data_IF_383713204558
#
_entry.id   IF_383713204558
#
_cell.length_a   1.000
_cell.length_b   1.000
_cell.length_c   1.000
_cell.angle_alpha   90.00
_cell.angle_beta   90.00
_cell.angle_gamma   90.00
#
_symmetry.space_group_name_H-M   'P 1'
#
loop_
_entity.id
_entity.type
_entity.pdbx_description
1 polymer ?
#
# COMPACT_ATOMS: atom_id res chain seq x y z
N UNK A 1 -48.43 66.65 44.37
CA UNK A 1 -47.50 66.51 43.84
C UNK A 1 -47.36 65.52 43.24
N UNK A 2 -46.87 65.29 41.60
CA UNK A 2 -47.14 64.78 40.94
C UNK A 2 -45.90 63.16 41.20
N UNK A 3 -46.41 62.03 41.63
CA UNK A 3 -47.77 60.97 40.36
C UNK A 3 -47.11 60.41 38.96
N UNK A 4 -46.40 59.17 39.37
CA UNK A 4 -46.66 58.33 38.44
C UNK A 4 -46.48 56.61 38.69
N UNK A 5 -47.23 55.97 39.65
CA UNK A 5 -48.18 54.50 38.88
C UNK A 5 -47.70 53.51 38.37
N UNK A 6 -48.57 52.79 39.38
CA UNK A 6 -48.18 51.13 39.13
C UNK A 6 -48.53 50.90 37.70
N UNK A 7 -48.03 50.15 36.99
CA UNK A 7 -48.86 49.16 35.76
C UNK A 7 -48.83 47.94 35.98
N UNK A 8 -49.53 47.02 35.97
CA UNK A 8 -49.71 45.49 36.33
C UNK A 8 -50.13 44.45 35.06
N UNK A 9 -49.00 43.94 34.97
CA UNK A 9 -49.87 42.13 33.85
C UNK A 9 -48.90 41.53 33.84
N UNK A 10 -48.58 40.45 34.80
CA UNK A 10 -49.63 39.19 35.05
C UNK A 10 -49.30 38.13 33.69
N UNK A 11 -49.41 36.71 33.91
CA UNK A 11 -48.51 35.89 34.62
C UNK A 11 -47.72 34.52 33.69
N UNK A 12 -47.15 34.70 33.82
CA UNK A 12 -46.62 33.32 33.07
C UNK A 12 -45.16 32.90 32.93
N UNK A 13 -44.48 32.80 34.15
CA UNK A 13 -42.93 32.34 34.34
C UNK A 13 -42.33 32.26 35.51
N UNK A 14 -42.90 31.47 36.28
CA UNK A 14 -42.05 30.41 37.76
C UNK A 14 -42.92 30.07 38.18
N UNK A 15 -43.25 28.98 38.20
CA UNK A 15 -43.64 27.76 39.29
C UNK A 15 -42.69 26.64 38.96
N UNK A 16 -41.74 26.44 40.00
CA UNK A 16 -40.88 25.07 40.17
C UNK A 16 -42.23 23.62 40.97
N UNK A 17 -41.95 23.13 40.43
CA UNK A 17 -42.23 21.45 40.63
C UNK A 17 -42.23 20.29 39.35
N UNK A 18 -41.83 19.13 39.96
CA UNK A 18 -41.10 18.50 39.61
C UNK A 18 -41.92 17.40 38.71
N UNK A 19 -40.90 17.18 37.29
CA UNK A 19 -40.68 16.86 36.23
C UNK A 19 -40.40 15.14 36.43
N UNK A 20 -40.93 14.38 36.94
CA UNK A 20 -41.36 12.41 37.03
C UNK A 20 -40.14 12.01 36.50
N UNK A 21 -40.18 10.83 37.28
CA UNK A 21 -38.89 9.79 36.95
C UNK A 21 -38.73 9.76 35.72
N UNK A 22 -37.71 9.93 35.06
CA UNK A 22 -37.22 9.93 33.62
C UNK A 22 -36.63 8.88 33.51
N UNK A 23 -36.49 7.73 33.45
CA UNK A 23 -35.88 6.71 33.00
C UNK A 23 -34.49 6.35 33.22
N UNK A 24 -34.45 5.30 34.27
CA UNK A 24 -32.93 4.31 33.83
C UNK A 24 -33.13 4.24 32.38
N UNK A 25 -32.45 5.32 31.71
CA UNK A 25 -32.51 4.26 30.35
C UNK A 25 -31.89 2.94 30.31
N UNK A 26 -32.04 2.45 29.73
CA UNK A 26 -31.65 1.03 29.25
C UNK A 26 -30.13 1.72 28.78
N UNK A 27 -28.96 0.76 29.61
CA UNK A 27 -28.09 0.80 29.01
C UNK A 27 -28.19 -0.22 28.09
N UNK A 28 -28.59 0.32 26.51
CA UNK A 28 -28.35 -0.10 25.64
C UNK A 28 -27.55 -1.02 25.50
N UNK A 29 -27.07 -2.56 25.67
CA UNK A 29 -26.06 -3.13 25.72
C UNK A 29 -25.65 -3.16 24.11
N UNK A 30 -23.94 -2.15 24.33
CA UNK A 30 -23.52 -1.93 22.92
C UNK A 30 -22.99 -3.13 22.53
N UNK A 31 -23.72 -3.36 21.43
CA UNK A 31 -22.86 -4.66 20.47
C UNK A 31 -21.45 -4.57 20.38
N UNK A 32 -21.25 -5.71 20.54
CA UNK A 32 -19.07 -5.70 20.58
C UNK A 32 -19.02 -5.81 19.62
N UNK A 33 -18.43 -4.84 19.55
CA UNK A 33 -17.78 -4.00 17.97
C UNK A 33 -16.39 -4.52 18.01
N UNK A 34 -16.14 -4.63 16.52
CA UNK A 34 -14.78 -5.68 15.98
C UNK A 34 -13.78 -4.50 15.83
N UNK A 35 -12.37 -5.05 16.48
CA UNK A 35 -11.38 -3.67 16.12
C UNK A 35 -10.81 -3.53 14.71
N UNK A 36 -11.49 -4.35 13.90
CA UNK A 36 -11.23 -3.82 12.53
C UNK A 36 -12.28 -2.73 12.26
N UNK A 37 -13.09 -2.29 12.90
CA UNK A 37 -14.31 -1.01 12.50
C UNK A 37 -13.68 -0.03 13.20
N UNK A 38 -12.81 0.25 14.03
CA UNK A 38 -12.08 0.96 14.95
C UNK A 38 -10.72 1.35 14.09
N UNK A 39 -10.11 0.87 13.52
CA UNK A 39 -8.80 -0.01 12.56
C UNK A 39 -8.01 1.67 12.57
N UNK A 40 -7.13 1.49 12.94
CA UNK A 40 -6.24 3.86 12.81
C UNK A 40 -6.03 3.89 11.58
N UNK A 41 -6.00 3.36 10.82
CA UNK A 41 -5.49 3.18 9.51
C UNK A 41 -6.11 3.65 8.03
N UNK A 42 -5.85 3.77 7.13
CA UNK A 42 -6.67 4.16 6.02
C UNK A 42 -7.13 3.10 5.02
N UNK A 43 -6.94 1.74 5.50
CA UNK A 43 -7.22 0.47 4.79
C UNK A 43 -8.96 0.43 4.87
N UNK A 44 -9.50 -0.62 3.61
CA UNK A 44 -10.52 -0.58 4.01
C UNK A 44 -10.84 -2.18 4.27
N UNK A 45 -11.94 -2.62 5.29
CA UNK A 45 -11.89 -3.88 5.59
C UNK A 45 -13.36 -4.90 4.85
N UNK A 46 -13.20 -5.77 4.10
CA UNK A 46 -14.32 -6.46 3.53
C UNK A 46 -14.57 -8.17 4.10
N UNK A 47 -15.66 -8.45 4.22
CA UNK A 47 -16.35 -10.11 4.96
C UNK A 47 -15.64 -10.11 6.19
N UNK A 48 -16.25 -9.52 7.27
CA UNK A 48 -15.70 -9.22 8.43
C UNK A 48 -14.47 -9.59 8.95
N UNK A 49 -13.31 -8.37 8.12
CA UNK A 49 -13.02 -8.17 8.57
C UNK A 49 -11.31 -9.02 7.91
N UNK A 50 -11.51 -10.08 7.12
CA UNK A 50 -10.87 -11.22 6.37
C UNK A 50 -10.17 -10.32 5.19
N UNK A 51 -10.55 -9.52 4.18
CA UNK A 51 -10.25 -9.30 3.66
C UNK A 51 -9.71 -7.25 3.35
N UNK A 52 -8.44 -7.28 3.65
CA UNK A 52 -8.09 -5.67 3.47
C UNK A 52 -6.99 -5.18 2.19
N UNK A 53 -7.70 -4.05 1.93
CA UNK A 53 -7.18 -3.41 0.78
C UNK A 53 -6.86 -1.98 1.20
N UNK A 54 -6.23 -1.24 0.61
CA UNK A 54 -6.35 0.08 0.68
C UNK A 54 -7.15 1.30 0.25
N UNK A 55 -7.02 2.28 0.69
CA UNK A 55 -8.00 3.38 0.57
C UNK A 55 -7.93 3.55 -1.04
N UNK A 56 -7.06 3.39 -1.51
CA UNK A 56 -7.05 3.69 -3.53
C UNK A 56 -6.63 2.13 -3.77
N UNK A 57 -7.46 1.82 -3.68
CA UNK A 57 -7.44 0.32 -4.25
C UNK A 57 -8.22 0.69 -5.87
N UNK A 58 -8.45 1.61 -6.83
CA UNK A 58 -9.76 2.16 -8.09
C UNK A 58 -8.86 1.42 -8.97
N UNK A 59 -7.69 1.10 -8.98
CA UNK A 59 -6.64 0.44 -10.24
C UNK A 59 -6.91 -0.91 -10.43
N UNK A 60 -7.53 -1.95 -9.15
CA UNK A 60 -7.04 -3.20 -9.11
C UNK A 60 -8.07 -4.22 -9.85
N UNK A 61 -9.75 -2.83 -9.78
CA UNK A 61 -10.41 -3.75 -11.35
C UNK A 61 -10.02 -3.42 -12.53
N UNK A 62 -9.15 -2.77 -12.81
CA UNK A 62 -8.76 -2.18 -14.14
C UNK A 62 -7.85 -3.77 -13.98
N UNK A 63 -6.79 -3.74 -13.52
CA UNK A 63 -5.70 -5.26 -13.57
C UNK A 63 -7.03 -6.52 -13.59
N UNK A 64 -7.83 -6.56 -12.99
CA UNK A 64 -8.75 -7.71 -13.16
C UNK A 64 -9.39 -7.84 -13.89
N UNK A 65 -9.98 -6.55 -15.02
CA UNK A 65 -10.82 -7.10 -15.94
C UNK A 65 -9.60 -7.33 -17.07
N UNK A 66 -8.22 -6.57 -17.17
CA UNK A 66 -7.64 -6.85 -18.08
C UNK A 66 -7.25 -8.06 -17.99
N UNK A 67 -6.85 -8.61 -17.23
CA UNK A 67 -6.85 -9.87 -16.94
C UNK A 67 -7.57 -10.54 -18.17
N UNK A 68 -8.86 -10.90 -17.34
CA UNK A 68 -10.20 -11.48 -17.70
C UNK A 68 -10.51 -11.64 -18.74
N UNK A 69 -11.09 -9.70 -19.04
CA UNK A 69 -11.22 -9.72 -20.78
C UNK A 69 -10.33 -10.72 -21.40
N UNK A 70 -8.75 -9.73 -21.59
CA UNK A 70 -7.54 -11.26 -22.20
C UNK A 70 -7.80 -12.17 -22.59
N UNK A 71 -7.69 -13.36 -20.83
CA UNK A 71 -7.96 -14.40 -21.08
C UNK A 71 -9.67 -15.05 -21.45
N UNK A 72 -10.82 -14.25 -21.40
CA UNK A 72 -11.60 -14.57 -22.76
C UNK A 72 -12.03 -14.80 -23.73
N UNK A 73 -11.32 -13.73 -24.33
CA UNK A 73 -10.91 -13.25 -25.86
C UNK A 73 -9.89 -14.14 -26.43
N UNK A 74 -9.08 -14.78 -25.37
CA UNK A 74 -8.17 -16.14 -25.89
C UNK A 74 -8.97 -17.31 -26.26
N UNK A 75 -9.49 -17.81 -25.17
CA UNK A 75 -10.03 -18.65 -25.09
C UNK A 75 -11.70 -18.98 -25.84
N UNK A 76 -11.95 -17.94 -26.06
CA UNK A 76 -13.07 -17.64 -26.96
C UNK A 76 -12.60 -18.00 -28.48
N UNK A 77 -11.69 -17.01 -28.67
CA UNK A 77 -11.51 -16.53 -30.58
C UNK A 77 -10.58 -17.61 -30.94
N UNK A 78 -9.10 -17.69 -30.42
CA UNK A 78 -7.80 -17.99 -30.39
C UNK A 78 -7.66 -19.41 -30.15
N UNK A 79 -8.75 -19.83 -28.86
CA UNK A 79 -8.38 -21.43 -28.76
C UNK A 79 -8.99 -22.87 -30.04
N UNK A 80 -9.49 -22.19 -30.01
CA UNK A 80 -11.05 -23.03 -30.98
C UNK A 80 -10.38 -23.49 -32.38
N UNK A 81 -9.08 -22.43 -32.99
CA UNK A 81 -8.21 -22.55 -34.04
C UNK A 81 -7.06 -23.28 -33.42
N UNK A 82 -6.59 -23.08 -32.79
CA UNK A 82 -5.54 -23.11 -32.47
C UNK A 82 -5.42 -24.79 -31.92
N UNK A 83 -6.40 -25.34 -31.02
CA UNK A 83 -7.00 -26.81 -30.83
C UNK A 83 -7.39 -27.55 -31.96
N UNK A 84 -7.56 -27.18 -33.17
CA UNK A 84 -7.48 -27.88 -34.42
C UNK A 84 -6.27 -27.87 -35.03
N UNK A 85 -5.62 -26.82 -34.98
CA UNK A 85 -4.35 -26.81 -36.16
C UNK A 85 -3.24 -27.08 -35.28
N UNK A 86 -2.81 -27.29 -33.74
CA UNK A 86 -1.77 -27.19 -33.12
C UNK A 86 -2.11 -28.63 -31.53
N UNK A 87 -2.55 -28.47 -31.05
CA UNK A 87 -3.00 -29.04 -30.14
C UNK A 87 -4.29 -29.02 -29.17
N UNK A 88 -4.57 -29.84 -27.94
CA UNK A 88 -5.77 -29.67 -27.43
C UNK A 88 -5.42 -29.39 -25.77
N UNK A 89 -3.87 -29.37 -25.51
CA UNK A 89 -3.02 -29.06 -24.29
C UNK A 89 -2.83 -26.91 -24.33
N UNK A 90 -3.36 -26.41 -25.35
CA UNK A 90 -3.01 -24.90 -25.29
C UNK A 90 -4.41 -24.85 -24.22
N UNK A 91 -5.57 -24.79 -24.23
CA UNK A 91 -6.72 -23.98 -23.27
C UNK A 91 -6.29 -24.66 -21.48
N UNK A 92 -5.66 -25.44 -21.90
CA UNK A 92 -5.34 -26.52 -20.34
C UNK A 92 -3.99 -25.43 -19.43
N UNK A 93 -3.12 -25.18 -20.42
CA UNK A 93 -2.02 -24.66 -20.24
C UNK A 93 -2.38 -23.21 -19.81
N UNK A 94 -3.00 -22.49 -20.33
CA UNK A 94 -3.58 -21.51 -20.67
C UNK A 94 -4.52 -20.82 -19.48
N UNK A 95 -5.51 -22.07 -19.18
CA UNK A 95 -6.29 -21.91 -17.80
C UNK A 95 -5.97 -22.44 -16.43
N UNK A 96 -5.13 -23.28 -16.84
CA UNK A 96 -4.42 -23.39 -15.07
C UNK A 96 -2.88 -21.78 -15.26
N UNK A 97 -3.04 -21.34 -16.09
CA UNK A 97 -1.52 -20.14 -15.58
C UNK A 97 -2.34 -18.91 -14.76
N UNK A 98 -4.16 -18.89 -16.11
CA UNK A 98 -5.21 -18.34 -15.47
C UNK A 98 -5.52 -18.09 -14.05
N UNK A 99 -6.02 -19.20 -13.96
CA UNK A 99 -6.55 -19.55 -12.57
C UNK A 99 -5.36 -19.55 -11.29
N UNK A 100 -3.63 -19.66 -11.88
CA UNK A 100 -2.62 -19.20 -10.77
C UNK A 100 -2.34 -17.78 -10.77
N UNK A 101 -2.27 -17.04 -11.62
CA UNK A 101 -2.50 -15.60 -11.75
C UNK A 101 -3.68 -14.90 -10.89
N UNK A 102 -4.47 -15.31 -11.02
CA UNK A 102 -6.23 -15.13 -10.60
C UNK A 102 -5.52 -14.88 -8.91
N UNK A 103 -5.24 -16.24 -8.56
CA UNK A 103 -5.44 -16.89 -7.05
C UNK A 103 -4.23 -15.65 -6.78
N UNK A 104 -2.74 -15.59 -6.94
CA UNK A 104 -2.23 -14.87 -6.73
C UNK A 104 -2.04 -13.51 -6.45
N UNK A 105 -2.47 -13.00 -7.79
CA UNK A 105 -3.58 -11.61 -7.43
C UNK A 105 -4.14 -10.96 -6.12
N UNK A 106 -5.39 -11.58 -6.48
CA UNK A 106 -6.08 -11.99 -5.18
C UNK A 106 -5.55 -12.11 -3.88
N UNK A 107 -4.82 -12.85 -3.76
CA UNK A 107 -3.76 -13.11 -2.36
C UNK A 107 -2.80 -12.19 -1.97
N UNK A 108 -2.57 -11.63 -2.98
CA UNK A 108 -1.56 -10.04 -2.71
C UNK A 108 -1.98 -8.89 -2.61
N UNK A 109 -3.53 -8.92 -3.22
CA UNK A 109 -4.41 -7.60 -2.57
C UNK A 109 -5.10 -8.06 -1.38
N UNK A 110 -5.57 -8.88 -1.05
CA UNK A 110 -6.40 -9.02 0.61
C UNK A 110 -5.49 -9.30 1.58
N UNK A 111 -4.55 -10.01 1.55
CA UNK A 111 -3.38 -10.81 2.64
C UNK A 111 -3.22 -8.97 3.13
N UNK A 112 -3.59 -9.04 4.30
CA UNK A 112 -2.55 -8.06 5.49
C UNK A 112 -1.04 -8.23 4.82
N UNK A 113 -0.12 -6.75 4.38
CA UNK A 113 0.98 -6.50 3.76
C UNK A 113 2.30 -7.14 5.13
N UNK A 114 1.79 -6.87 6.53
CA UNK A 114 2.46 -6.73 7.38
C UNK A 114 2.74 -5.43 8.31
N UNK A 115 1.38 -5.14 8.17
CA UNK A 115 1.08 -3.85 9.57
C UNK A 115 1.50 -3.97 10.70
N UNK A 116 2.15 -3.12 11.45
CA UNK A 116 2.55 -3.16 12.74
C UNK A 116 1.16 -2.47 13.47
N UNK A 117 0.73 -2.78 14.42
CA UNK A 117 0.03 -2.17 15.30
C UNK A 117 0.73 -0.84 15.75
N UNK A 118 -0.20 0.08 16.33
CA UNK A 118 0.35 1.43 17.26
C UNK A 118 0.61 1.28 18.17
N UNK A 119 1.74 2.07 18.47
CA UNK A 119 2.01 2.00 19.95
C UNK A 119 0.83 2.35 20.68
N UNK A 120 0.48 1.60 21.79
CA UNK A 120 -0.52 2.42 22.73
C UNK A 120 0.01 3.75 23.64
N UNK A 121 -0.96 4.35 23.76
CA UNK A 121 -0.88 5.74 24.71
C UNK A 121 0.21 5.37 26.03
N UNK A 122 0.43 4.55 26.34
CA UNK A 122 1.15 4.27 27.56
C UNK A 122 2.66 4.32 27.16
N UNK A 123 2.84 3.07 26.29
CA UNK A 123 4.44 3.06 25.49
C UNK A 123 4.49 4.33 24.55
N UNK A 124 3.51 4.86 23.88
CA UNK A 124 4.04 6.16 23.11
C UNK A 124 4.44 6.93 24.40
N UNK A 125 4.09 7.24 25.48
CA UNK A 125 4.13 8.56 26.66
C UNK A 125 5.59 7.81 27.19
N UNK A 126 6.12 6.53 27.07
CA UNK A 126 7.14 5.90 27.82
C UNK A 126 8.22 6.09 26.35
N UNK A 127 7.96 6.26 25.61
CA UNK A 127 9.05 6.48 24.32
C UNK A 127 9.65 7.95 24.34
N UNK A 128 8.38 8.76 24.38
CA UNK A 128 8.39 9.91 24.47
C UNK A 128 9.33 10.58 25.80
N UNK A 129 8.97 9.96 26.92
CA UNK A 129 10.07 10.22 28.02
C UNK A 129 11.41 9.82 27.85
N UNK A 130 11.71 8.64 26.98
CA UNK A 130 13.12 7.68 26.51
C UNK A 130 13.58 8.94 25.93
N UNK A 131 13.27 9.38 24.75
CA UNK A 131 13.86 10.47 23.90
C UNK A 131 13.86 11.64 24.57
N UNK A 132 13.27 12.34 25.87
CA UNK A 132 13.86 14.07 26.22
C UNK A 132 14.69 13.53 27.42
N UNK A 133 14.27 12.15 27.84
CA UNK A 133 15.78 12.11 29.33
C UNK A 133 17.13 11.85 27.97
N UNK A 134 17.17 11.45 27.12
CA UNK A 134 18.04 11.13 26.50
C UNK A 134 18.84 12.59 25.59
N UNK A 135 18.73 13.53 25.35
CA UNK A 135 18.35 14.72 25.21
C UNK A 135 19.51 15.43 26.03
N UNK A 136 20.55 15.91 25.48
CA UNK A 136 21.28 16.77 26.21
C UNK A 136 20.59 18.27 26.50
N UNK A 137 20.81 18.73 27.92
CA UNK A 137 20.44 20.14 28.39
C UNK A 137 20.89 21.55 27.18
N UNK A 138 20.24 20.81 25.93
CA UNK A 138 20.81 22.03 24.89
C UNK A 138 19.38 22.38 24.60
N UNK A 139 19.65 23.25 23.37
CA UNK A 139 18.28 24.00 22.89
C UNK A 139 17.92 23.09 21.44
N UNK A 140 18.21 22.06 21.16
CA UNK A 140 18.55 21.55 20.08
C UNK A 140 17.19 19.85 20.64
N UNK A 141 16.11 19.46 20.08
CA UNK A 141 15.30 18.48 20.33
C UNK A 141 16.39 17.34 20.10
N UNK A 142 16.27 16.08 20.94
CA UNK A 142 16.85 15.52 20.60
C UNK A 142 16.79 14.25 19.60
N UNK A 143 17.84 13.85 18.96
CA UNK A 143 17.47 13.12 17.93
C UNK A 143 16.59 11.83 17.54
N UNK A 144 15.53 11.73 16.94
CA UNK A 144 14.46 10.59 17.23
C UNK A 144 14.81 9.68 16.31
N UNK A 145 16.13 9.08 16.69
CA UNK A 145 17.02 8.03 16.22
C UNK A 145 17.60 7.21 17.35
N UNK A 146 16.89 5.99 16.88
CA UNK A 146 17.56 4.86 18.18
C UNK A 146 18.58 3.95 16.82
N UNK A 147 19.67 4.15 17.88
CA UNK A 147 20.77 2.73 16.68
C UNK A 147 20.49 1.63 17.87
N UNK A 148 20.48 0.84 16.96
CA UNK A 148 20.48 -1.24 16.90
C UNK A 148 21.55 -1.81 16.61
N UNK A 149 22.34 -2.82 16.73
CA UNK A 149 23.26 -3.64 16.31
C UNK A 149 22.52 -5.24 15.52
N UNK A 150 22.70 -5.24 14.13
CA UNK A 150 22.29 -6.03 13.30
C UNK A 150 23.52 -6.63 12.89
N UNK A 151 23.86 -8.36 12.84
CA UNK A 151 24.93 -8.88 12.71
C UNK A 151 26.48 -7.71 12.63
N UNK A 152 26.60 -7.03 13.80
CA UNK A 152 27.76 -6.45 13.99
C UNK A 152 27.45 -4.62 13.62
N UNK A 153 26.69 -4.41 12.67
CA UNK A 153 26.57 -3.39 12.11
C UNK A 153 25.22 -2.40 12.52
N UNK A 154 25.68 -1.18 12.64
CA UNK A 154 25.13 -0.12 13.52
C UNK A 154 23.84 0.26 12.40
N UNK A 155 22.94 -0.05 12.70
CA UNK A 155 21.35 0.23 12.29
C UNK A 155 20.82 1.41 12.73
N UNK A 156 20.04 2.63 11.89
CA UNK A 156 19.76 3.59 12.79
C UNK A 156 18.10 3.49 12.23
N UNK A 157 17.14 3.27 13.52
CA UNK A 157 15.61 2.94 13.75
C UNK A 157 15.54 4.49 13.63
N UNK A 158 14.13 4.54 12.91
CA UNK A 158 13.74 6.27 12.66
C UNK A 158 12.61 6.09 13.41
N UNK A 159 11.72 7.22 13.95
CA UNK A 159 10.65 7.28 14.72
C UNK A 159 9.52 8.03 13.96
N UNK A 160 8.40 6.77 14.29
CA UNK A 160 7.04 7.11 13.33
C UNK A 160 6.35 8.00 14.26
N UNK A 161 6.08 9.38 13.54
CA UNK A 161 4.94 10.36 14.43
C UNK A 161 3.57 9.93 14.07
N UNK A 162 3.30 9.22 13.45
CA UNK A 162 1.68 8.72 13.25
C UNK A 162 1.72 7.39 14.21
N UNK A 163 2.32 6.11 13.96
CA UNK A 163 1.85 4.88 14.56
C UNK A 163 2.62 5.63 16.26
N UNK A 164 3.54 6.57 16.41
CA UNK A 164 4.09 6.77 17.62
C UNK A 164 4.94 5.54 17.82
N UNK A 165 5.74 4.88 17.52
CA UNK A 165 6.86 3.72 17.58
C UNK A 165 8.32 4.22 16.61
N UNK A 166 9.22 3.57 17.54
CA UNK A 166 10.25 3.40 16.44
C UNK A 166 10.47 1.98 15.55
N UNK A 167 10.62 2.86 14.04
CA UNK A 167 10.17 1.53 13.42
C UNK A 167 11.60 0.39 13.25
N UNK A 168 10.91 -0.67 13.45
CA UNK A 168 11.48 -1.82 13.41
C UNK A 168 12.54 -1.94 12.13
N UNK A 169 13.73 -2.49 11.84
CA UNK A 169 14.34 -2.47 10.71
C UNK A 169 13.49 -3.44 9.38
N UNK A 170 13.93 -2.53 8.05
CA UNK A 170 13.41 -2.48 7.05
C UNK A 170 11.92 -2.45 7.34
N UNK A 171 11.44 -1.41 7.72
CA UNK A 171 9.99 -0.55 8.10
C UNK A 171 9.94 0.54 7.69
N UNK A 172 8.91 0.69 6.67
CA UNK A 172 8.06 1.93 6.71
C UNK A 172 7.21 2.67 6.83
N UNK A 173 6.66 3.87 6.65
CA UNK A 173 5.04 4.17 6.88
C UNK A 173 4.77 4.45 5.52
N UNK A 174 3.66 3.74 5.34
CA UNK A 174 2.74 4.08 3.85
C UNK A 174 1.98 5.23 4.60
N UNK A 175 2.13 6.55 3.40
CA UNK A 175 1.44 7.41 4.06
C UNK A 175 -0.52 7.28 3.46
N UNK A 176 -0.35 6.40 2.31
CA UNK A 176 -1.63 6.32 1.47
C UNK A 176 -2.63 5.30 2.48
N UNK A 177 -2.20 4.11 3.26
CA UNK A 177 -2.41 3.31 3.98
C UNK A 177 -2.48 3.81 5.59
N UNK A 178 -1.87 4.62 5.49
CA UNK A 178 -1.61 5.38 7.11
C UNK A 178 -1.11 4.56 7.89
N UNK A 179 -0.11 3.73 7.67
CA UNK A 179 0.44 2.42 8.18
C UNK A 179 1.81 2.30 8.15
N UNK A 180 2.81 1.52 9.06
CA UNK A 180 3.92 0.91 9.21
C UNK A 180 3.66 -0.36 8.94
N UNK A 181 4.35 -0.60 7.84
CA UNK A 181 4.20 -1.98 7.28
C UNK A 181 5.89 -2.74 7.23
N UNK A 182 5.74 -3.80 7.88
CA UNK A 182 7.11 -4.58 7.63
C UNK A 182 7.49 -4.99 6.82
N UNK A 183 9.21 -5.30 6.66
CA UNK A 183 9.58 -5.10 5.12
C UNK A 183 9.34 -4.81 4.53
N UNK A 184 8.71 -3.55 4.41
CA UNK A 184 8.00 -2.60 3.27
C UNK A 184 8.58 -2.49 2.36
N UNK A 185 8.28 -3.26 0.90
CA UNK A 185 8.88 -2.83 -0.47
C UNK A 185 7.97 -1.61 -1.07
N UNK A 186 6.96 -1.59 -1.55
CA UNK A 186 6.02 -0.49 -2.03
C UNK A 186 4.86 -0.29 -1.77
N UNK A 187 3.80 0.70 -2.30
CA UNK A 187 2.96 0.89 -2.05
C UNK A 187 2.20 0.40 -3.75
N UNK A 188 1.23 -0.85 -4.26
CA UNK A 188 0.73 -1.09 -5.65
C UNK A 188 -0.04 -0.74 -5.91
N UNK A 189 -0.55 0.36 -6.27
CA UNK A 189 -2.37 0.75 -7.21
C UNK A 189 -2.72 -0.58 -8.11
N UNK A 190 -1.78 -1.21 -8.61
CA UNK A 190 -3.15 -2.29 -9.43
C UNK A 190 -2.99 -3.61 -8.48
N UNK A 191 -2.49 -3.70 -7.59
CA UNK A 191 -2.62 -4.74 -6.78
C UNK A 191 -3.94 -3.99 -5.59
N UNK A 192 -4.21 -3.09 -5.39
CA UNK A 192 -4.90 -1.86 -4.32
C UNK A 192 -4.18 -2.16 -2.56
N UNK A 193 -3.06 -2.03 -2.79
CA UNK A 193 -2.28 -2.66 -1.25
C UNK A 193 -1.12 -1.79 -1.27
N UNK A 194 -0.65 -2.12 -0.08
CA UNK A 194 1.05 -2.15 0.14
C UNK A 194 1.62 -3.68 -0.25
N UNK A 195 2.57 -3.63 -0.93
CA UNK A 195 3.30 -5.04 -0.58
C UNK A 195 4.95 -4.64 0.49
N UNK A 196 4.42 -5.98 1.10
CA UNK A 196 5.60 -6.31 2.06
C UNK A 196 5.93 -7.59 2.53
N UNK A 197 6.19 -7.52 3.93
CA UNK A 197 6.63 -9.19 4.54
C UNK A 197 5.59 -9.98 4.43
N UNK A 198 4.30 -9.89 4.55
CA UNK A 198 3.40 -11.10 4.42
C UNK A 198 2.98 -11.32 3.20
N UNK A 199 3.00 -10.81 2.10
CA UNK A 199 2.13 -10.44 0.86
C UNK A 199 3.07 -10.73 0.09
N UNK A 200 4.30 -10.05 0.06
CA UNK A 200 5.29 -10.02 -1.18
C UNK A 200 5.57 -11.68 -1.70
N UNK A 201 5.33 -12.95 -1.74
CA UNK A 201 5.80 -13.82 -2.18
C UNK A 201 4.83 -14.17 -2.97
N UNK A 202 3.73 -13.83 -2.39
CA UNK A 202 2.00 -13.51 -3.79
C UNK A 202 2.31 -12.89 -4.53
N UNK A 203 3.10 -11.66 -4.54
CA UNK A 203 2.98 -10.51 -5.57
C UNK A 203 4.62 -11.31 -6.16
N UNK A 204 5.09 -11.66 -5.71
CA UNK A 204 6.47 -12.40 -6.70
C UNK A 204 5.50 -13.32 -7.66
N UNK A 205 4.80 -14.18 -7.34
CA UNK A 205 4.50 -15.07 -7.70
C UNK A 205 3.82 -14.88 -8.84
N UNK A 206 2.77 -13.58 -8.34
CA UNK A 206 1.76 -12.95 -9.22
C UNK A 206 2.35 -12.33 -10.66
N UNK A 207 3.52 -11.56 -10.26
CA UNK A 207 4.40 -11.38 -11.72
C UNK A 207 4.81 -11.95 -12.25
N UNK A 208 5.77 -13.02 -11.87
CA UNK A 208 6.24 -13.90 -12.81
C UNK A 208 4.80 -14.86 -13.43
N UNK A 209 4.07 -15.33 -13.20
CA UNK A 209 3.03 -15.94 -13.49
C UNK A 209 2.41 -15.04 -14.43
N UNK A 210 1.99 -14.04 -14.15
CA UNK A 210 1.44 -12.93 -15.36
C UNK A 210 2.40 -12.77 -16.58
N UNK A 211 4.02 -12.60 -16.15
CA UNK A 211 4.71 -12.87 -17.30
C UNK A 211 4.64 -13.98 -18.18
N UNK A 212 4.65 -15.17 -17.80
CA UNK A 212 4.32 -16.48 -18.69
C UNK A 212 3.14 -16.60 -19.32
N UNK A 213 1.89 -16.25 -18.84
CA UNK A 213 0.78 -15.95 -18.99
C UNK A 213 0.82 -15.23 -20.29
N UNK A 214 1.14 -13.90 -20.24
CA UNK A 214 1.13 -12.52 -21.31
C UNK A 214 2.19 -13.59 -22.21
N UNK A 215 3.51 -13.90 -22.30
CA UNK A 215 4.28 -14.71 -22.90
C UNK A 215 3.47 -15.67 -23.95
N UNK A 216 2.59 -16.56 -23.31
CA UNK A 216 2.11 -17.43 -23.81
C UNK A 216 1.05 -16.85 -24.33
N UNK A 217 0.08 -16.24 -24.11
CA UNK A 217 -1.27 -15.37 -24.96
C UNK A 217 -0.86 -14.77 -26.46
N UNK A 218 0.32 -13.91 -25.86
CA UNK A 218 1.41 -12.93 -26.96
C UNK A 218 1.99 -14.25 -28.22
N UNK A 219 2.51 -15.23 -27.54
CA UNK A 219 3.22 -16.14 -29.06
C UNK A 219 1.75 -17.13 -29.42
N UNK A 220 1.18 -17.75 -28.92
CA UNK A 220 -0.26 -18.14 -29.32
C UNK A 220 -1.02 -17.10 -30.24
N UNK A 221 -1.27 -15.90 -30.10
CA UNK A 221 -1.77 -15.06 -31.27
C UNK A 221 -1.07 -15.13 -31.98
N UNK A 222 -0.06 -14.45 -32.03
CA UNK A 222 1.29 -14.68 -33.32
C UNK A 222 1.16 -15.77 -34.00
N UNK A 223 1.21 -16.80 -33.29
CA UNK A 223 0.71 -18.05 -33.97
C UNK A 223 -0.60 -18.35 -34.79
N UNK A 224 -1.97 -18.15 -34.25
CA UNK A 224 -3.16 -18.12 -34.90
C UNK A 224 -3.13 -17.21 -36.13
N UNK A 225 -2.29 -15.97 -36.20
CA UNK A 225 -2.44 -15.21 -37.22
C UNK A 225 -1.24 -15.76 -38.18
N UNK A 226 -0.27 -16.17 -37.56
CA UNK A 226 0.36 -16.83 -39.37
C UNK A 226 -0.09 -18.05 -39.61
N UNK A 227 -0.82 -18.50 -38.71
CA UNK A 227 -1.33 -19.91 -39.65
C UNK A 227 -2.50 -19.80 -40.77
N UNK A 228 -3.29 -18.70 -40.31
CA UNK A 228 -3.86 -18.17 -41.11
C UNK A 228 -3.64 -17.41 -42.75
N UNK A 229 -2.56 -16.78 -42.41
CA UNK A 229 -1.82 -16.43 -43.27
C UNK A 229 -1.24 -17.10 -43.92
N UNK A 230 -0.53 -18.54 -43.94
CA UNK A 230 0.09 -19.63 -44.45
C UNK A 230 -1.20 -20.53 -45.06
N UNK A 231 -2.65 -20.28 -44.96
CA UNK A 231 -3.57 -20.82 -45.10
C UNK A 231 -4.37 -20.22 -46.64
N UNK A 232 -2.75 -19.37 -47.42
CA UNK A 232 -3.50 -18.77 -48.73
C UNK A 232 -4.37 -17.44 -48.77
N UNK A 233 -4.45 -16.80 -47.30
CA UNK A 233 -5.11 -15.37 -46.68
C UNK A 233 -4.12 -14.76 -46.93
N UNK A 234 -4.22 -13.40 -47.31
CA UNK A 234 -3.42 -12.16 -47.43
C UNK A 234 -3.14 -12.22 -45.48
N UNK A 235 -2.34 -11.34 -44.83
CA UNK A 235 -2.38 -10.86 -43.96
C UNK A 235 -3.43 -10.06 -43.10
N UNK A 236 -4.03 -8.73 -44.32
CA UNK A 236 -4.91 -7.87 -44.30
C UNK A 236 -6.43 -8.91 -43.74
N UNK A 237 -6.54 -9.34 -44.98
CA UNK A 237 -7.70 -10.69 -44.39
C UNK A 237 -7.39 -11.07 -43.53
N UNK A 238 -6.30 -12.09 -42.56
CA UNK A 238 -6.37 -12.56 -41.68
C UNK A 238 -6.87 -11.71 -40.18
N UNK A 239 -6.62 -10.77 -40.65
CA UNK A 239 -6.59 -9.10 -39.43
C UNK A 239 -8.12 -8.71 -39.69
N UNK A 240 -9.32 -8.64 -40.52
CA UNK A 240 -10.36 -8.38 -40.65
C UNK A 240 -10.94 -9.75 -40.06
N UNK A 241 -10.61 -11.06 -40.14
CA UNK A 241 -11.71 -12.26 -39.62
C UNK A 241 -11.29 -12.27 -38.56
N UNK A 242 -9.91 -11.82 -37.85
CA UNK A 242 -9.83 -12.13 -36.29
C UNK A 242 -9.23 -10.51 -35.17
N UNK A 243 -10.56 -9.75 -35.18
CA UNK A 243 -10.36 -8.12 -34.60
C UNK A 243 -10.19 -8.80 -33.29
N UNK A 244 -10.15 -9.84 -32.71
CA UNK A 244 -10.20 -10.29 -30.90
C UNK A 244 -8.89 -10.34 -31.01
N UNK A 245 -7.94 -11.06 -31.76
CA UNK A 245 -6.71 -11.56 -31.86
C UNK A 245 -6.23 -10.16 -31.74
N UNK A 246 -6.57 -9.03 -32.95
CA UNK A 246 -5.86 -8.13 -32.56
C UNK A 246 -5.22 -7.49 -31.27
N UNK A 247 -7.34 -7.21 -31.11
CA UNK A 247 -6.87 -6.56 -29.76
C UNK A 247 -6.24 -6.97 -28.82
N UNK A 248 -5.90 -8.71 -28.37
CA UNK A 248 -4.98 -9.04 -27.54
C UNK A 248 -3.48 -8.71 -27.67
N UNK A 249 -3.49 -8.80 -29.43
CA UNK A 249 -1.93 -9.05 -29.67
C UNK A 249 -1.23 -7.01 -29.45
N UNK A 250 -2.34 -6.37 -29.26
CA UNK A 250 -2.12 -4.92 -28.69
C UNK A 250 -1.78 -4.95 -27.49
N UNK A 251 -2.98 -5.64 -26.39
CA UNK A 251 -2.89 -5.62 -25.44
C UNK A 251 -1.38 -6.40 -24.55
N UNK A 252 -1.26 -7.19 -25.71
CA UNK A 252 -0.28 -8.12 -24.85
C UNK A 252 1.39 -6.99 -25.25
N UNK A 253 1.51 -6.76 -26.26
CA UNK A 253 2.45 -5.97 -26.84
C UNK A 253 2.65 -4.47 -26.27
N UNK A 254 2.15 -4.00 -25.28
CA UNK A 254 2.39 -2.95 -24.36
C UNK A 254 2.41 -3.72 -23.44
N UNK A 255 2.21 -4.80 -22.91
CA UNK A 255 2.06 -5.17 -21.48
C UNK A 255 3.42 -5.98 -20.85
N UNK A 256 3.74 -6.61 -21.92
CA UNK A 256 5.02 -7.76 -21.58
C UNK A 256 6.21 -7.03 -21.61
N UNK A 257 6.46 -5.57 -22.01
CA UNK A 257 7.89 -5.17 -21.67
C UNK A 257 7.76 -4.59 -20.17
N UNK A 258 6.87 -4.03 -20.06
CA UNK A 258 6.66 -3.90 -17.97
C UNK A 258 6.61 -4.97 -17.86
N UNK A 259 5.69 -6.02 -17.78
CA UNK A 259 5.66 -7.03 -16.87
C UNK A 259 6.63 -8.33 -16.87
N UNK A 260 8.06 -8.42 -18.16
CA UNK A 260 8.52 -8.66 -17.97
C UNK A 260 9.98 -8.29 -17.31
N UNK A 261 10.16 -6.59 -17.31
CA UNK A 261 10.88 -6.03 -16.80
C UNK A 261 10.37 -5.77 -15.06
N UNK A 262 9.32 -5.61 -15.05
CA UNK A 262 9.17 -5.45 -13.06
C UNK A 262 9.47 -7.02 -12.59
N UNK A 263 9.05 -7.96 -13.27
CA UNK A 263 9.54 -9.53 -13.27
C UNK A 263 11.16 -9.65 -13.07
N UNK A 264 11.53 -9.03 -13.71
CA UNK A 264 13.86 -9.33 -13.81
C UNK A 264 13.73 -8.21 -12.63
N UNK A 265 13.11 -7.18 -12.66
CA UNK A 265 13.94 -5.96 -11.36
C UNK A 265 13.29 -7.29 -10.00
N UNK A 266 12.36 -7.53 -9.50
CA UNK A 266 11.96 -8.39 -8.70
C UNK A 266 12.47 -9.76 -8.62
N UNK A 267 13.04 -10.51 -9.41
CA UNK A 267 13.54 -11.42 -9.55
C UNK A 267 15.05 -10.98 -9.06
N UNK A 268 16.15 -9.80 -9.12
CA UNK A 268 17.00 -9.15 -8.67
C UNK A 268 17.42 -8.93 -7.40
N UNK A 269 15.95 -8.06 -7.51
CA UNK A 269 15.95 -7.94 -5.66
C UNK A 269 15.37 -9.11 -4.35
N UNK A 270 15.07 -9.84 -5.13
CA UNK A 270 14.63 -11.47 -4.00
C UNK A 270 16.43 -11.68 -4.29
N UNK A 271 17.01 -12.29 -4.96
CA UNK A 271 18.49 -12.71 -5.27
C UNK A 271 19.50 -11.95 -4.51
N UNK A 272 19.37 -11.22 -4.38
CA UNK A 272 19.97 -9.83 -3.04
C UNK A 272 19.48 -9.37 -1.98
N UNK A 273 18.05 -9.91 -1.52
CA UNK A 273 17.69 -10.14 -0.25
C UNK A 273 17.32 -8.86 -0.04
N UNK A 274 16.90 -7.67 -1.14
CA UNK A 274 16.87 -6.29 -0.85
C UNK A 274 14.90 -6.27 -1.36
N UNK A 275 14.82 -4.93 -0.47
CA UNK A 275 13.33 -4.72 -1.21
C UNK A 275 13.57 -3.86 -1.89
N UNK A 276 12.42 -3.22 -2.95
CA UNK A 276 12.43 -1.87 -3.96
C UNK A 276 13.02 -0.04 -2.95
N UNK A 277 12.27 -0.52 -1.96
CA UNK A 277 12.27 0.72 -1.52
C UNK A 277 13.99 0.92 -0.27
N UNK A 278 14.76 -0.36 -0.52
CA UNK A 278 15.99 -0.07 0.34
C UNK A 278 17.01 0.06 -0.79
N UNK A 279 16.31 -0.61 -2.16
CA UNK A 279 17.45 -0.52 -3.57
C UNK A 279 17.47 0.98 -4.03
N UNK A 280 15.88 1.51 -3.96
CA UNK A 280 15.82 3.26 -4.42
C UNK A 280 16.55 4.16 -3.61
N UNK A 281 16.27 4.03 -2.43
CA UNK A 281 17.07 5.18 -1.39
C UNK A 281 18.31 4.63 -1.69
N UNK A 282 19.27 3.74 -2.01
CA UNK A 282 20.37 3.42 -1.94
C UNK A 282 20.81 2.79 -0.30
N UNK A 283 19.96 2.20 0.31
CA UNK A 283 20.41 1.90 1.82
C UNK A 283 21.92 1.16 2.08
N UNK A 284 22.52 0.66 1.00
CA UNK A 284 23.55 -0.04 1.23
C UNK A 284 23.80 -0.04 -0.04
N UNK A 285 24.23 1.32 -0.77
CA UNK A 285 24.79 1.66 -1.96
C UNK A 285 25.76 2.38 -1.14
N UNK A 286 27.54 1.60 -1.59
CA UNK A 286 29.20 2.01 -1.69
C UNK A 286 29.64 3.69 -1.97
N UNK A 287 28.55 3.68 -2.62
CA UNK A 287 28.90 5.20 -3.43
C UNK A 287 28.47 6.36 -2.35
N UNK A 288 27.94 5.94 -0.83
CA UNK A 288 27.98 7.44 -0.06
C UNK A 288 28.81 7.75 0.78
N UNK A 289 30.00 7.55 0.63
CA UNK A 289 31.53 7.34 1.40
C UNK A 289 31.72 6.73 3.52
N UNK A 290 30.45 6.16 3.13
CA UNK A 290 30.48 6.00 4.76
C UNK A 290 31.22 4.03 4.49
N UNK A 291 32.23 3.36 5.14
CA UNK A 291 32.27 2.49 5.23
C UNK A 291 31.69 1.36 4.38
N UNK A 292 32.50 0.43 3.76
CA UNK A 292 31.60 -0.87 2.43
C UNK A 292 30.48 -1.34 3.96
N UNK A 293 29.10 -0.53 3.35
CA UNK A 293 27.79 -0.83 3.72
C UNK A 293 27.24 -2.01 2.93
N UNK A 294 28.08 -3.20 3.42
CA UNK A 294 27.61 -4.49 2.76
C UNK A 294 26.15 -4.47 3.12
N UNK A 295 25.03 -5.14 2.54
CA UNK A 295 23.52 -5.58 2.79
C UNK A 295 23.88 -6.56 3.91
N UNK A 296 23.44 -6.63 5.07
CA UNK A 296 23.78 -7.25 6.50
C UNK A 296 22.14 -8.11 6.72
N UNK A 297 21.61 -8.08 5.41
CA UNK A 297 20.44 -9.14 5.33
C UNK A 297 20.93 -10.16 4.05
N UNK A 298 21.67 -10.19 3.37
CA UNK A 298 22.29 -10.81 2.40
C UNK A 298 22.73 -12.32 3.35
N UNK A 299 22.10 -13.17 2.95
CA UNK A 299 23.06 -14.94 3.07
C UNK A 299 24.50 -15.10 1.69
N UNK A 300 24.50 -14.17 1.35
CA UNK A 300 25.97 -14.11 0.31
C UNK A 300 25.30 -15.50 -0.72
N UNK A 301 24.20 -16.13 -0.57
CA UNK A 301 24.04 -17.17 -1.52
C UNK A 301 22.60 -16.95 -2.26
N UNK A 302 22.29 -16.56 -3.83
CA UNK A 302 21.17 -16.22 -4.12
C UNK A 302 20.03 -17.43 -3.75
N UNK A 303 20.22 -18.75 -4.48
CA UNK A 303 19.13 -19.80 -3.60
C UNK A 303 19.19 -19.15 -2.42
N UNK A 304 19.77 -19.28 -1.30
CA UNK A 304 19.49 -19.17 0.23
C UNK A 304 18.38 -18.01 0.26
N UNK A 305 19.21 -16.46 -0.59
CA UNK A 305 18.25 -15.36 -0.66
C UNK A 305 16.88 -15.57 -1.24
N UNK A 306 16.79 -16.43 -2.11
CA UNK A 306 15.27 -16.49 -2.80
C UNK A 306 14.31 -17.72 -2.10
N UNK A 307 15.12 -18.86 -1.30
CA UNK A 307 14.08 -19.41 -0.46
C UNK A 307 13.68 -19.18 1.13
N UNK A 308 14.57 -18.08 1.53
CA UNK A 308 14.54 -17.34 2.48
C UNK A 308 13.13 -16.47 2.47
N UNK A 309 13.20 -15.87 1.25
CA UNK A 309 11.78 -14.82 1.08
C UNK A 309 10.72 -15.56 0.60
N UNK A 310 10.77 -16.36 -0.50
CA UNK A 310 9.75 -17.17 -1.23
C UNK A 310 9.63 -18.32 -0.58
N UNK A 311 10.14 -19.41 -0.10
CA UNK A 311 9.31 -20.68 0.76
C UNK A 311 9.30 -20.44 2.24
N UNK A 312 9.43 -19.62 2.77
CA UNK A 312 10.17 -19.53 4.55
C UNK A 312 8.43 -19.35 5.08
N UNK A 313 8.48 -19.93 5.87
CA UNK A 313 6.64 -19.74 6.92
C UNK A 313 6.24 -18.46 6.86
N UNK A 314 4.86 -18.49 5.99
CA UNK A 314 4.01 -16.97 6.41
C UNK A 314 4.57 -16.48 7.89
N UNK A 315 4.96 -15.72 8.80
CA UNK A 315 4.49 -15.06 10.05
C UNK A 315 3.02 -14.94 10.07
N UNK A 316 2.56 -14.35 11.54
CA UNK A 316 1.34 -13.82 12.16
C UNK A 316 1.00 -12.77 11.47
N UNK A 317 0.03 -12.29 11.15
CA UNK A 317 -0.41 -11.05 11.49
C UNK A 317 -0.65 -10.84 12.72
N UNK A 318 0.69 -9.49 12.91
CA UNK A 318 0.30 -8.40 14.21
C UNK A 318 -1.08 -8.03 14.69
N UNK A 319 -2.15 -7.92 13.67
CA UNK A 319 -3.03 -6.84 13.83
C UNK A 319 -3.93 -8.16 13.93
N UNK A 320 -5.14 -8.20 15.53
CA UNK A 320 -6.27 -8.86 15.91
C UNK A 320 -7.06 -8.07 14.86
N UNK A 321 -7.73 -7.98 13.69
CA UNK A 321 -8.38 -7.67 12.97
C UNK A 321 -10.15 -8.21 13.48
N UNK A 322 -10.17 -9.47 13.87
CA UNK A 322 -11.51 -10.30 14.15
C UNK A 322 -12.08 -10.27 15.64
N UNK A 323 -10.89 -9.57 16.48
CA UNK A 323 -11.13 -9.67 17.81
C UNK A 323 -12.25 -8.26 18.05
N UNK A 324 -12.64 -8.85 19.23
CA UNK A 324 -13.37 -8.05 19.96
C UNK A 324 -13.19 -7.04 20.91
N UNK A 325 -13.13 -5.75 20.83
CA UNK A 325 -12.72 -4.30 21.86
C UNK A 325 -13.13 -4.53 23.57
N UNK A 326 -12.72 -4.44 24.27
CA UNK A 326 -12.88 -4.45 25.77
C UNK A 326 -14.20 -3.41 25.60
N UNK A 327 -14.97 -3.70 26.30
CA UNK A 327 -16.28 -3.02 26.87
C UNK A 327 -16.01 -1.73 27.27
N UNK A 328 -14.62 -1.43 27.97
CA UNK A 328 -14.36 0.20 28.25
C UNK A 328 -12.74 0.48 27.66
N UNK A 329 -12.90 0.64 26.88
CA UNK A 329 -11.67 0.93 26.19
C UNK A 329 -12.29 2.12 25.06
N UNK A 330 -11.80 3.62 25.33
CA UNK A 330 -11.97 4.70 24.67
C UNK A 330 -11.64 4.59 23.51
N UNK A 331 -12.73 5.07 22.54
CA UNK A 331 -12.46 5.15 21.10
C UNK A 331 -11.16 6.02 20.69
N UNK A 332 -10.28 5.34 19.80
CA UNK A 332 -9.23 6.50 19.47
C UNK A 332 -9.81 7.24 18.47
N UNK A 333 -9.67 8.75 19.33
CA UNK A 333 -10.25 9.57 17.85
C UNK A 333 -10.08 9.40 16.67
N UNK A 334 -10.85 8.91 15.39
CA UNK A 334 -9.87 9.05 14.35
C UNK A 334 -9.18 10.19 13.69
N UNK A 335 -8.27 10.31 13.81
CA UNK A 335 -7.08 11.91 13.83
C UNK A 335 -7.55 12.09 11.53
N UNK A 336 -9.04 12.92 11.82
CA UNK A 336 -9.54 13.57 10.67
C UNK A 336 -8.70 14.73 11.54
N UNK A 337 -7.63 15.51 12.11
CA UNK A 337 -7.28 16.56 11.43
C UNK A 337 -7.51 16.83 10.70
N UNK A 338 -8.63 18.05 9.85
CA UNK A 338 -8.36 18.89 9.33
C UNK A 338 -7.94 19.90 10.10
N UNK A 339 -6.69 19.99 9.87
CA UNK A 339 -6.08 21.51 9.92
C UNK A 339 -6.37 22.17 9.29
N UNK A 340 -7.28 23.21 9.68
CA UNK A 340 -7.84 24.13 8.81
C UNK A 340 -6.17 24.91 9.05
N UNK A 341 -5.30 25.07 8.17
CA UNK A 341 -4.20 25.94 7.38
C UNK A 341 -4.98 27.35 8.59
N UNK A 342 -4.07 28.30 9.44
CA UNK A 342 -4.45 29.86 9.82
C UNK A 342 -4.24 30.36 8.04
N UNK A 343 -5.41 31.07 8.10
CA UNK A 343 -5.47 31.86 6.58
C UNK A 343 -4.40 32.30 6.11
N UNK A 344 -3.37 32.09 5.08
CA UNK A 344 -2.43 32.73 4.24
C UNK A 344 -3.18 34.15 4.44
N UNK A 345 -2.45 34.96 4.87
CA UNK A 345 -1.96 36.41 5.28
C UNK A 345 -1.52 36.66 3.92
N UNK A 346 -2.42 37.27 2.79
CA UNK A 346 -2.14 38.03 1.59
C UNK A 346 -0.70 38.38 1.91
N UNK A 347 0.34 38.36 1.70
CA UNK A 347 2.00 39.21 1.44
C UNK A 347 1.35 39.82 0.25
N UNK A 348 0.91 41.59 0.45
CA UNK A 348 0.67 42.07 -0.63
C UNK A 348 1.70 42.58 -0.87
N UNK A 349 1.98 42.66 -2.40
CA UNK A 349 3.28 42.85 -3.43
C UNK A 349 3.27 44.60 -3.32
N UNK A 350 3.61 44.97 -2.22
CA UNK A 350 4.16 46.22 -2.70
C UNK A 350 5.44 46.61 -1.45
N UNK A 351 6.73 45.53 -1.86
CA UNK A 351 7.92 46.52 -1.86
C UNK A 351 8.85 45.50 -2.03
N UNK A 352 9.68 45.57 -3.36
CA UNK A 352 10.31 45.28 -3.96
C UNK A 352 10.93 45.95 -4.85
N UNK A 353 11.56 47.28 -5.12
CA UNK A 353 12.53 47.88 -5.56
C UNK A 353 13.22 48.40 -4.19
N UNK A 354 14.39 47.47 -3.62
CA UNK A 354 15.58 47.93 -3.06
C UNK A 354 16.22 46.96 -2.48
N UNK A 355 17.37 46.83 -3.24
CA UNK A 355 18.51 45.96 -2.72
C UNK A 355 18.05 44.47 -3.45
N UNK A 356 18.83 44.62 -5.34
CA UNK A 356 19.22 43.58 -5.78
C UNK A 356 20.17 44.45 -6.34
N UNK A 357 21.41 44.90 -5.42
CA UNK A 357 22.82 45.43 -5.68
C UNK A 357 24.16 44.23 -4.32
N UNK A 358 24.14 43.06 -4.56
CA UNK A 358 25.25 42.37 -4.12
C UNK A 358 25.07 41.49 -4.09
N UNK A 359 26.44 40.51 -4.63
CA UNK A 359 26.47 39.06 -5.17
C UNK A 359 26.21 38.36 -6.53
N UNK A 360 26.44 39.66 -7.40
CA UNK A 360 27.39 38.98 -9.05
C UNK A 360 28.74 38.91 -8.21
N UNK A 361 29.60 38.23 -8.42
CA UNK A 361 30.92 37.63 -8.59
C UNK A 361 31.67 36.74 -7.92
N UNK A 362 32.10 35.39 -9.28
CA UNK A 362 33.67 34.95 -8.83
C UNK A 362 32.90 33.20 -8.77
N UNK A 363 32.57 32.68 -10.10
CA UNK A 363 33.45 31.57 -10.42
C UNK A 363 33.85 31.67 -12.11
N UNK A 364 34.78 31.68 -12.17
CA UNK A 364 35.59 31.33 -13.44
C UNK A 364 37.03 31.39 -12.99
N UNK A 365 37.49 30.07 -12.67
CA UNK A 365 39.16 29.44 -13.23
C UNK A 365 39.41 27.83 -12.18
#
# INVERSE_FOLDING_TARGET
>A
MKNCEYQQIDPQALSVTPLSAQNLGEKKAQSPRRKWEVFPGKNRFFCDGRLILSRQSGILPLTMGLIVVTCGLFFAFDCPFLVKHLTIFIPVIGGVLFVFVAISLLRTSFTDPGILPRATPDEAADIERQIDTSGSSTYRPPPRTKEILINQQVVKLKYCFTCKMFRPPRTSHCSLCDNCVERFDHHCPWVGNCVGKRNYRFFYSFIISLSFLTSFIFGCVITHITLLSQEGKSLVQAIEETPASVVELVICFFSIWSILGLSGFHTYLVASNLTTNEDIKGSWSSKRGAEESENPYTYNSIITNCCVTLCGPMPPSLIDRRGFLPPDEPIPAASASDIELPPFRAKNDANMEENCQDFSLSCTA
#
